data_IF_984913379256
#
_entry.id   IF_984913379256
#
_cell.length_a   1.000
_cell.length_b   1.000
_cell.length_c   1.000
_cell.angle_alpha   90.00
_cell.angle_beta   90.00
_cell.angle_gamma   90.00
#
_symmetry.space_group_name_H-M   'P 1'
#
loop_
_entity.id
_entity.type
_entity.pdbx_description
1 polymer ?
#
# COMPACT_ATOMS: atom_id res chain seq x y z
N UNK A 1 -3.33 -14.05 18.27
CA UNK A 1 -1.85 -14.23 18.60
C UNK A 1 -1.59 -15.25 19.85
N UNK A 2 -1.82 -14.99 21.03
CA UNK A 2 -1.45 -16.46 22.07
C UNK A 2 -2.01 -17.52 22.03
N UNK A 3 -2.93 -17.13 21.10
CA UNK A 3 -3.85 -18.97 20.98
C UNK A 3 -2.57 -19.57 20.00
N UNK A 4 -2.57 -18.72 18.80
CA UNK A 4 -1.88 -19.60 18.14
C UNK A 4 -0.29 -19.96 17.93
N UNK A 5 0.47 -19.53 19.15
CA UNK A 5 0.98 -19.80 19.73
C UNK A 5 1.21 -20.92 20.40
N UNK A 6 0.08 -20.77 21.44
CA UNK A 6 -0.22 -22.14 22.19
C UNK A 6 -0.70 -23.31 21.38
N UNK A 7 -1.39 -23.21 20.13
CA UNK A 7 -1.44 -24.64 19.47
C UNK A 7 -0.18 -24.51 18.23
N UNK A 8 0.95 -24.27 18.26
CA UNK A 8 2.18 -24.64 17.84
C UNK A 8 2.63 -26.42 17.95
N UNK A 9 2.47 -26.95 16.67
CA UNK A 9 2.35 -28.00 16.98
C UNK A 9 3.71 -28.88 17.90
N UNK A 10 2.86 -30.17 18.47
CA UNK A 10 4.20 -30.64 19.57
C UNK A 10 5.87 -30.75 18.40
N UNK A 11 5.74 -31.04 18.02
CA UNK A 11 6.69 -31.79 16.61
C UNK A 11 8.09 -30.33 16.87
N UNK A 12 7.42 -28.84 17.09
CA UNK A 12 8.24 -27.89 16.90
C UNK A 12 8.46 -27.71 18.71
N UNK A 13 7.89 -28.31 19.12
CA UNK A 13 8.24 -28.05 21.15
C UNK A 13 9.34 -28.83 21.21
N UNK A 14 9.11 -29.92 20.73
CA UNK A 14 10.24 -31.17 21.10
C UNK A 14 11.41 -30.94 19.95
N UNK A 15 11.42 -30.06 19.25
CA UNK A 15 12.44 -29.92 18.78
C UNK A 15 13.48 -29.07 19.25
N UNK A 16 13.25 -28.28 20.46
CA UNK A 16 13.85 -27.38 20.85
C UNK A 16 13.72 -26.16 20.78
N UNK A 17 14.27 -25.18 21.99
CA UNK A 17 14.02 -23.76 22.06
C UNK A 17 14.30 -22.78 21.36
N UNK A 18 15.10 -23.22 20.19
CA UNK A 18 15.73 -22.55 18.60
C UNK A 18 14.32 -22.64 17.75
N UNK A 19 13.74 -23.71 17.62
CA UNK A 19 12.77 -24.01 16.64
C UNK A 19 11.18 -23.53 17.10
N UNK A 20 11.59 -23.46 18.57
CA UNK A 20 10.00 -22.41 19.16
C UNK A 20 9.82 -21.17 18.62
N UNK A 21 11.43 -20.53 19.51
CA UNK A 21 11.62 -19.38 19.15
C UNK A 21 11.37 -18.42 17.74
N UNK A 22 12.02 -19.60 16.68
CA UNK A 22 11.88 -19.13 15.52
C UNK A 22 10.10 -18.91 14.98
N UNK A 23 9.56 -20.17 15.84
CA UNK A 23 8.00 -20.35 14.79
C UNK A 23 6.97 -19.58 15.81
N UNK A 24 7.58 -18.42 17.00
CA UNK A 24 6.96 -17.77 17.61
C UNK A 24 7.15 -16.25 17.13
N UNK A 25 8.74 -16.34 16.68
CA UNK A 25 9.22 -14.76 15.94
C UNK A 25 7.89 -14.71 14.54
N UNK A 26 7.70 -15.55 14.06
CA UNK A 26 6.99 -15.66 12.34
C UNK A 26 5.65 -15.58 12.75
N UNK A 27 4.90 -16.00 13.79
CA UNK A 27 4.02 -15.94 14.23
C UNK A 27 3.14 -14.31 15.01
N UNK A 28 4.64 -13.40 15.28
CA UNK A 28 4.72 -12.24 16.22
C UNK A 28 4.76 -11.47 14.31
N UNK A 29 5.60 -11.66 13.93
CA UNK A 29 5.64 -10.80 13.08
C UNK A 29 4.46 -10.46 11.72
N UNK A 30 3.81 -11.51 11.47
CA UNK A 30 2.10 -11.69 10.80
C UNK A 30 1.22 -10.93 11.58
N UNK A 31 1.25 -10.69 12.88
CA UNK A 31 0.27 -9.96 13.33
C UNK A 31 0.98 -8.74 13.74
N UNK A 32 2.28 -8.02 13.73
CA UNK A 32 2.46 -6.99 13.55
C UNK A 32 2.13 -6.28 12.33
N UNK A 33 2.36 -7.28 10.76
CA UNK A 33 2.27 -6.62 9.87
C UNK A 33 0.85 -6.52 9.86
N UNK A 34 -0.40 -7.54 9.97
CA UNK A 34 -1.49 -7.36 10.14
C UNK A 34 -2.12 -5.99 10.72
N UNK A 35 -1.36 -5.76 11.90
CA UNK A 35 -2.22 -4.17 12.29
C UNK A 35 -1.06 -3.03 11.57
N UNK A 36 -0.24 -3.48 10.97
CA UNK A 36 0.27 -2.07 10.11
C UNK A 36 -0.50 -1.89 8.64
N UNK A 37 -0.76 -3.37 8.19
CA UNK A 37 -1.92 -2.96 7.34
C UNK A 37 -2.68 -2.66 7.17
N UNK A 38 -3.73 -2.78 8.44
CA UNK A 38 -5.19 -2.51 8.84
C UNK A 38 -4.81 -0.64 9.35
N UNK A 39 -3.78 -0.33 10.32
CA UNK A 39 -3.37 0.78 10.49
C UNK A 39 -2.96 1.73 8.96
N UNK A 40 -2.62 1.26 7.97
CA UNK A 40 -2.33 1.94 7.01
C UNK A 40 -3.60 1.81 6.31
N UNK A 41 -4.69 1.06 6.36
CA UNK A 41 -5.61 0.98 5.25
C UNK A 41 -6.39 2.44 6.06
N UNK A 42 -6.90 2.97 7.79
CA UNK A 42 -7.48 3.45 8.09
C UNK A 42 -6.80 4.87 7.46
N UNK A 43 -5.37 5.17 7.55
CA UNK A 43 -4.97 6.20 7.12
C UNK A 43 -5.43 6.78 5.29
N UNK A 44 -5.12 5.65 4.68
CA UNK A 44 -5.41 5.91 3.35
C UNK A 44 -7.43 6.14 2.79
N UNK A 45 -8.19 5.99 3.80
CA UNK A 45 -9.67 5.68 3.93
C UNK A 45 -9.70 7.50 3.19
N UNK A 46 -9.49 8.53 4.22
CA UNK A 46 -10.07 9.69 3.47
C UNK A 46 -9.16 10.16 2.12
N UNK A 47 -8.07 9.85 1.91
CA UNK A 47 -7.08 10.27 0.63
C UNK A 47 -7.88 9.16 -0.26
N UNK A 48 -8.48 8.37 -0.39
CA UNK A 48 -9.25 7.44 -1.55
C UNK A 48 -10.58 7.89 -1.81
N UNK A 49 -11.58 8.84 -0.58
CA UNK A 49 -12.55 8.84 -0.45
C UNK A 49 -12.02 10.35 -1.49
N UNK A 50 -11.17 11.49 -1.09
CA UNK A 50 -11.08 12.39 -2.02
C UNK A 50 -10.51 12.06 -3.76
N UNK A 51 -10.21 11.32 -3.68
CA UNK A 51 -9.48 10.40 -5.55
C UNK A 51 -10.86 9.68 -6.10
N UNK A 52 -11.87 9.46 -5.14
CA UNK A 52 -12.87 8.86 -5.53
C UNK A 52 -14.09 10.20 -6.35
N UNK A 53 -14.14 11.06 -4.92
CA UNK A 53 -14.45 12.29 -5.62
C UNK A 53 -14.63 13.29 -6.73
N UNK A 54 -13.06 13.13 -6.83
CA UNK A 54 -12.28 13.66 -8.10
C UNK A 54 -12.49 13.11 -8.94
N UNK A 55 -12.63 11.70 -8.95
CA UNK A 55 -12.53 10.99 -9.94
C UNK A 55 -14.24 11.19 -10.58
N UNK A 56 -15.08 10.87 -10.40
CA UNK A 56 -16.75 11.60 -10.28
C UNK A 56 -16.76 13.05 -10.53
N UNK A 57 -16.19 13.76 -10.00
CA UNK A 57 -16.17 15.20 -10.83
C UNK A 57 -15.24 15.24 -12.47
N UNK A 58 -14.78 14.40 -12.62
CA UNK A 58 -14.10 14.35 -13.83
C UNK A 58 -14.92 14.04 -14.87
N UNK A 59 -16.18 13.01 -14.61
CA UNK A 59 -17.10 12.55 -15.45
C UNK A 59 -18.31 13.56 -15.97
N UNK A 60 -18.10 14.65 -15.43
CA UNK A 60 -18.92 15.73 -15.63
C UNK A 60 -18.97 16.90 -16.30
N UNK A 61 -17.55 16.68 -17.05
CA UNK A 61 -16.96 17.98 -17.53
C UNK A 61 -16.72 17.52 -19.21
N UNK A 62 -16.72 18.27 -20.05
CA UNK A 62 -16.24 17.76 -21.62
C UNK A 62 -15.37 17.72 -21.61
N UNK A 63 -14.72 16.63 -22.50
CA UNK A 63 -13.68 15.68 -22.82
C UNK A 63 -12.32 16.78 -23.11
N UNK A 64 -12.21 18.02 -23.45
CA UNK A 64 -11.38 19.06 -23.92
C UNK A 64 -10.68 19.39 -22.57
N UNK A 65 -11.27 19.60 -21.65
CA UNK A 65 -11.03 19.84 -20.23
C UNK A 65 -9.88 19.39 -19.21
N UNK A 66 -9.92 17.77 -18.83
CA UNK A 66 -9.29 17.55 -18.30
C UNK A 66 -8.34 16.81 -19.11
N UNK A 67 -7.48 17.55 -19.09
CA UNK A 67 -6.02 17.21 -19.37
C UNK A 67 -5.18 16.37 -17.50
N UNK A 68 -5.60 16.13 -17.56
CA UNK A 68 -5.02 15.06 -15.68
C UNK A 68 -5.36 13.89 -15.82
N UNK A 69 -4.05 13.58 -15.22
CA UNK A 69 -3.14 12.57 -14.96
C UNK A 69 -4.35 11.56 -14.14
N UNK A 70 -5.16 10.69 -14.24
CA UNK A 70 -6.24 9.48 -13.85
C UNK A 70 -4.76 8.48 -13.11
N UNK A 71 -3.82 8.37 -13.44
CA UNK A 71 -2.46 7.53 -13.13
C UNK A 71 -2.75 7.45 -11.62
N UNK A 72 -2.77 8.72 -10.38
CA UNK A 72 -2.47 8.63 -9.51
C UNK A 72 -3.48 8.38 -8.65
N UNK A 73 -5.08 8.81 -9.28
CA UNK A 73 -6.24 8.16 -8.79
C UNK A 73 -6.75 6.50 -8.78
N UNK A 74 -6.03 5.77 -9.75
CA UNK A 74 -6.04 4.38 -10.38
C UNK A 74 -5.05 3.91 -9.49
N UNK A 75 -4.16 5.02 -9.03
CA UNK A 75 -2.27 4.38 -7.71
C UNK A 75 -3.22 4.19 -6.54
N UNK A 76 -3.94 5.23 -5.90
CA UNK A 76 -4.71 5.21 -4.62
C UNK A 76 -5.59 3.65 -4.30
N UNK A 77 -6.48 3.67 -5.68
CA UNK A 77 -7.52 2.61 -5.42
C UNK A 77 -6.58 1.34 -5.42
N UNK A 78 -5.69 1.36 -6.31
CA UNK A 78 -4.84 0.21 -6.48
C UNK A 78 -4.65 -0.32 -5.01
N UNK A 79 -3.42 0.53 -4.32
CA UNK A 79 -3.32 0.28 -3.05
C UNK A 79 -4.49 -0.01 -2.20
N UNK A 80 -5.42 0.93 -1.78
CA UNK A 80 -6.57 0.12 -1.13
C UNK A 80 -6.72 -1.03 -1.80
N UNK A 81 -6.96 -1.72 -2.31
CA UNK A 81 -7.53 -2.82 -3.14
C UNK A 81 -6.41 -3.89 -2.65
N UNK A 82 -4.98 -3.90 -2.90
CA UNK A 82 -4.16 -5.03 -2.58
C UNK A 82 -3.60 -4.58 -1.13
N UNK A 83 -3.84 -3.65 -0.09
CA UNK A 83 -3.79 -3.67 1.75
C UNK A 83 -5.25 -4.44 1.54
N UNK A 84 -5.97 -4.30 1.31
CA UNK A 84 -6.89 -5.54 1.56
C UNK A 84 -6.93 -6.80 1.70
N UNK A 85 -6.02 -7.33 0.77
CA UNK A 85 -5.68 -8.26 0.24
C UNK A 85 -4.71 -9.22 1.04
N UNK A 86 -3.62 -8.10 1.34
CA UNK A 86 -2.51 -8.20 2.69
C UNK A 86 -3.08 -8.73 3.89
N UNK A 87 -4.43 -8.16 3.92
CA UNK A 87 -5.35 -8.52 5.44
C UNK A 87 -5.62 -9.66 5.33
N UNK A 88 -6.74 -9.67 4.30
CA UNK A 88 -7.24 -10.99 4.25
C UNK A 88 -6.14 -12.07 4.34
N UNK A 89 -4.52 -12.16 3.43
CA UNK A 89 -3.96 -13.39 3.53
C UNK A 89 -3.49 -13.43 4.67
N UNK A 90 -3.30 -12.19 5.72
CA UNK A 90 -2.19 -12.57 6.73
C UNK A 90 -3.10 -12.53 8.00
N UNK A 91 -4.86 -12.86 8.06
CA UNK A 91 -5.53 -13.38 8.60
C UNK A 91 -5.07 -14.57 8.61
N UNK A 92 -4.94 -15.67 7.54
CA UNK A 92 -4.97 -16.71 7.39
C UNK A 92 -4.00 -17.85 8.45
N UNK A 93 -4.88 -19.23 8.61
CA UNK A 93 -3.14 -19.63 9.69
C UNK A 93 -2.22 -19.63 9.27
N UNK A 94 -2.28 -20.49 7.55
CA UNK A 94 -1.18 -20.46 6.79
C UNK A 94 -1.44 -19.30 5.52
N UNK A 95 -0.93 -17.81 5.59
CA UNK A 95 -0.56 -16.91 4.67
C UNK A 95 0.22 -17.72 3.32
N UNK A 96 -0.23 -17.24 2.03
CA UNK A 96 0.09 -18.12 0.84
C UNK A 96 1.70 -16.86 0.43
N UNK A 97 2.90 -17.59 0.39
CA UNK A 97 4.50 -16.28 -0.08
C UNK A 97 3.87 -16.01 -1.52
N UNK A 98 3.61 -16.91 -2.20
CA UNK A 98 3.16 -16.33 -3.83
C UNK A 98 2.42 -15.34 -3.68
N UNK A 99 0.88 -15.24 -2.93
CA UNK A 99 0.12 -13.99 -3.36
C UNK A 99 0.74 -13.29 -2.51
N UNK A 100 1.30 -13.15 -1.07
CA UNK A 100 1.94 -11.92 -0.49
C UNK A 100 2.94 -11.20 -1.44
N UNK A 101 3.73 -11.94 -2.19
CA UNK A 101 4.74 -11.26 -3.12
C UNK A 101 4.58 -10.20 -4.35
N UNK A 102 3.09 -10.99 -5.10
CA UNK A 102 2.09 -10.45 -5.57
C UNK A 102 1.86 -9.19 -5.46
N UNK A 103 0.98 -9.32 -4.09
CA UNK A 103 0.60 -8.20 -2.99
C UNK A 103 1.55 -6.93 -3.15
N UNK A 104 2.84 -7.10 -2.75
CA UNK A 104 3.68 -6.32 -1.98
C UNK A 104 4.41 -5.56 -3.80
N UNK A 105 4.37 -6.37 -5.02
CA UNK A 105 4.72 -6.07 -6.31
C UNK A 105 3.78 -5.24 -6.60
N UNK A 106 2.73 -5.28 -6.36
CA UNK A 106 1.48 -4.35 -7.01
C UNK A 106 1.40 -3.19 -6.15
N UNK A 107 1.85 -3.36 -4.32
CA UNK A 107 2.00 -2.05 -3.74
C UNK A 107 3.13 -0.94 -4.55
N UNK A 108 4.33 -1.63 -4.64
CA UNK A 108 5.39 -1.08 -5.12
C UNK A 108 5.63 -0.39 -6.30
N UNK A 109 4.76 -0.81 -7.67
CA UNK A 109 4.70 -0.30 -8.63
C UNK A 109 3.20 1.09 -8.35
N UNK A 110 2.15 0.65 -7.56
CA UNK A 110 1.69 1.84 -7.63
C UNK A 110 2.46 2.59 -6.80
N UNK A 111 3.17 2.17 -6.22
CA UNK A 111 3.88 3.57 -4.73
C UNK A 111 5.14 4.67 -6.35
N UNK A 112 5.36 3.68 -7.01
CA UNK A 112 6.06 4.59 -8.07
C UNK A 112 5.84 5.48 -8.88
N UNK A 113 4.45 4.86 -9.19
CA UNK A 113 3.71 6.00 -10.21
C UNK A 113 3.02 7.14 -9.50
N UNK A 114 2.84 7.50 -8.62
CA UNK A 114 2.80 8.54 -8.01
C UNK A 114 4.24 8.88 -7.35
N UNK A 115 5.10 8.59 -7.39
CA UNK A 115 6.59 9.10 -7.55
C UNK A 115 7.13 9.76 -8.17
N UNK A 116 6.93 8.93 -9.57
CA UNK A 116 7.33 9.33 -10.70
C UNK A 116 6.48 10.80 -11.34
N UNK A 117 4.90 10.36 -11.14
CA UNK A 117 4.29 12.00 -11.53
C UNK A 117 4.49 12.83 -10.94
N UNK A 118 5.04 13.16 -9.36
CA UNK A 118 5.20 14.00 -8.49
C UNK A 118 7.14 14.46 -8.80
N UNK A 119 7.55 13.77 -9.85
CA UNK A 119 8.70 14.35 -10.33
C UNK A 119 8.39 14.99 -11.67
N UNK A 120 7.74 14.71 -12.41
CA UNK A 120 7.01 15.30 -13.41
C UNK A 120 6.83 16.69 -12.80
N UNK A 121 5.65 16.56 -12.19
CA UNK A 121 5.23 17.97 -11.23
C UNK A 121 6.67 18.59 -10.77
N UNK A 122 7.42 18.20 -10.34
CA UNK A 122 8.95 19.59 -9.69
C UNK A 122 9.32 20.09 -11.67
N UNK A 123 9.84 19.15 -12.73
CA UNK A 123 9.37 19.44 -13.68
C UNK A 123 8.87 20.53 -14.39
N UNK A 124 7.54 20.34 -14.16
CA UNK A 124 6.25 21.01 -14.66
C UNK A 124 5.70 22.36 -13.47
N UNK A 125 5.93 22.59 -12.51
CA UNK A 125 6.02 23.31 -11.54
C UNK A 125 7.42 24.38 -11.85
N UNK A 126 8.43 23.58 -12.32
CA UNK A 126 9.65 24.61 -11.73
C UNK A 126 9.00 25.56 -13.12
N UNK A 127 8.28 24.90 -14.40
CA UNK A 127 8.11 25.60 -16.29
C UNK A 127 7.25 26.83 -15.67
N UNK A 128 6.09 26.17 -14.59
CA UNK A 128 4.57 26.78 -14.20
C UNK A 128 4.90 27.96 -13.15
N UNK A 129 5.67 27.82 -12.07
CA UNK A 129 5.96 28.93 -11.32
C UNK A 129 6.24 30.29 -12.05
N UNK A 130 6.45 30.23 -13.25
CA UNK A 130 7.05 31.64 -14.10
C UNK A 130 5.21 32.11 -14.88
N UNK A 131 4.43 31.48 -14.56
CA UNK A 131 2.89 31.39 -15.17
C UNK A 131 1.55 31.23 -14.55
N UNK A 132 1.85 30.80 -13.20
CA UNK A 132 0.35 30.87 -12.69
C UNK A 132 0.19 30.91 -11.28
N UNK A 133 0.00 32.20 -10.43
CA UNK A 133 -0.28 31.68 -9.08
C UNK A 133 -1.90 32.35 -9.08
N UNK A 134 -2.76 31.14 -8.28
CA UNK A 134 -4.40 30.97 -8.47
C UNK A 134 -4.90 30.34 -9.17
N UNK A 135 -4.88 29.15 -9.59
CA UNK A 135 -5.95 28.20 -9.89
C UNK A 135 -6.48 27.57 -8.97
N UNK A 136 -7.77 27.02 -8.75
CA UNK A 136 -8.85 26.55 -8.52
C UNK A 136 -9.50 25.38 -9.52
N UNK A 137 -8.79 24.78 -9.97
CA UNK A 137 -9.51 23.92 -11.31
C UNK A 137 -8.40 22.29 -10.07
N UNK A 138 -9.33 21.33 -11.37
CA UNK A 138 -9.37 19.84 -10.97
C UNK A 138 -7.63 19.64 -10.98
N UNK A 139 -6.97 20.19 -11.62
CA UNK A 139 -5.54 19.91 -11.77
C UNK A 139 -4.95 20.21 -10.61
N UNK A 140 -5.46 21.36 -9.97
CA UNK A 140 -4.56 21.91 -8.50
C UNK A 140 -5.47 20.50 -7.52
N UNK A 141 -6.46 20.11 -7.43
CA UNK A 141 -6.82 18.85 -6.63
C UNK A 141 -5.90 17.97 -6.82
N UNK A 142 -5.86 17.15 -7.69
CA UNK A 142 -4.69 15.97 -8.38
C UNK A 142 -3.33 16.31 -7.75
N UNK A 143 -2.56 17.99 -7.80
CA UNK A 143 -1.48 17.98 -7.28
C UNK A 143 -1.63 17.70 -5.76
N UNK A 144 -2.72 18.15 -4.85
CA UNK A 144 -3.07 18.21 -3.38
C UNK A 144 -2.66 16.83 -3.14
N UNK A 145 -3.46 15.78 -4.01
CA UNK A 145 -4.25 14.33 -3.51
C UNK A 145 -2.67 13.97 -3.93
N UNK A 146 -1.84 13.92 -5.24
CA UNK A 146 -0.78 13.25 -5.42
C UNK A 146 0.69 13.61 -4.11
N UNK A 147 0.28 14.81 -3.73
CA UNK A 147 1.75 15.55 -2.30
C UNK A 147 1.02 14.54 -1.12
N UNK A 148 -0.46 14.91 -0.72
CA UNK A 148 -0.88 14.20 0.29
C UNK A 148 -0.37 12.44 0.41
N UNK A 149 -0.66 11.93 -0.73
CA UNK A 149 -0.08 10.46 -0.93
C UNK A 149 1.65 10.17 -0.71
N UNK A 150 2.38 11.17 -0.96
CA UNK A 150 3.11 11.27 -1.33
C UNK A 150 4.35 11.26 0.00
N UNK A 151 3.49 11.74 0.82
CA UNK A 151 4.13 11.88 2.52
C UNK A 151 3.57 10.75 3.08
N UNK A 152 2.46 9.61 2.58
CA UNK A 152 2.41 8.38 3.36
C UNK A 152 3.24 7.80 2.60
N UNK A 153 3.68 7.92 1.14
CA UNK A 153 4.43 6.68 0.17
C UNK A 153 5.55 5.77 0.87
N UNK A 154 6.49 6.67 1.67
CA UNK A 154 7.55 5.81 2.32
C UNK A 154 7.20 4.80 3.02
N UNK A 155 5.65 5.20 4.25
CA UNK A 155 5.55 3.64 4.81
C UNK A 155 5.07 3.18 4.05
N UNK A 156 4.10 3.16 3.02
CA UNK A 156 3.35 2.34 2.56
C UNK A 156 4.19 1.15 1.57
N UNK A 157 5.66 1.89 0.91
CA UNK A 157 6.80 1.51 0.40
C UNK A 157 7.56 0.07 1.05
N UNK A 158 7.77 1.23 2.67
CA UNK A 158 8.25 -0.02 3.79
C UNK A 158 7.75 -0.97 4.28
N UNK A 159 6.33 -1.38 4.36
CA UNK A 159 5.21 -2.01 4.89
C UNK A 159 4.90 -3.01 3.35
N UNK A 160 5.31 -2.53 1.85
CA UNK A 160 5.58 -3.21 0.95
C UNK A 160 6.47 -4.50 0.94
N UNK A 161 7.99 -3.61 1.09
CA UNK A 161 9.05 -4.58 1.66
C UNK A 161 8.88 -5.55 2.57
N UNK A 162 8.87 -5.31 4.13
CA UNK A 162 8.72 -6.09 4.80
C UNK A 162 7.35 -7.59 4.61
N UNK A 163 6.31 -6.95 3.66
CA UNK A 163 5.49 -8.18 2.99
C UNK A 163 6.33 -8.92 2.46
N UNK A 164 7.08 -8.49 1.07
CA UNK A 164 7.74 -9.24 0.56
C UNK A 164 9.30 -10.46 1.73
N UNK A 165 9.57 -9.26 2.68
CA UNK A 165 10.07 -10.19 3.29
C UNK A 165 9.85 -11.12 4.37
N UNK A 166 9.08 -11.14 4.67
CA UNK A 166 8.20 -12.12 5.21
C UNK A 166 7.39 -12.87 4.61
N UNK A 167 6.92 -12.77 3.01
CA UNK A 167 7.10 -14.00 2.36
C UNK A 167 8.22 -14.89 1.81
N UNK A 168 9.03 -13.76 2.36
CA UNK A 168 10.10 -15.03 2.25
C UNK A 168 10.95 -16.31 3.13
N UNK A 169 10.27 -15.76 4.02
CA UNK A 169 10.16 -16.85 5.44
C UNK A 169 9.00 -17.68 5.96
N UNK A 170 8.17 -17.68 5.12
CA UNK A 170 7.25 -18.53 5.22
C UNK A 170 7.61 -20.13 4.35
N UNK A 171 7.81 -20.96 4.79
CA UNK A 171 7.52 -22.06 4.47
C UNK A 171 6.84 -22.10 2.86
N UNK A 172 7.60 -22.57 1.47
CA UNK A 172 6.99 -23.38 0.46
C UNK A 172 5.78 -24.42 0.24
N UNK A 173 4.44 -24.20 0.45
CA UNK A 173 3.94 -25.46 0.76
C UNK A 173 3.52 -25.43 -0.61
N UNK A 174 3.47 -26.73 -0.80
CA UNK A 174 3.15 -27.21 -2.94
C UNK A 174 1.56 -26.46 -3.10
#
# INVERSE_FOLDING_TARGET
MLEQIALIESAVWEAGPEAVSERIALITEKYELLSEVQATRVSLAELRAEAKALAQRSHNNPPELVDTDMSVIRSVEIIWTELGQAEEELEKPDPSPSRLRRISAALLEACKTVVMYCAELGDIALKNAAKEVGSTGAKWTIRVLAASYAAQNPGIQSLAVRIFEFAGKLPNLP
#
